data_IF_540322131513
#
_entry.id   IF_540322131513
#
_cell.length_a   1.000
_cell.length_b   1.000
_cell.length_c   1.000
_cell.angle_alpha   90.00
_cell.angle_beta   90.00
_cell.angle_gamma   90.00
#
_symmetry.space_group_name_H-M   'P 1'
#
loop_
_entity.id
_entity.type
_entity.pdbx_description
1 polymer ?
#
# COMPACT_ATOMS: atom_id res chain seq x y z
N UNK A 1 11.00 3.75 -5.90
CA UNK A 1 11.17 3.53 -7.24
C UNK A 1 10.45 4.52 -8.11
N UNK A 2 11.02 5.38 -9.08
CA UNK A 2 10.23 5.96 -10.05
C UNK A 2 9.76 5.68 -11.55
N UNK A 3 8.89 5.19 -12.09
CA UNK A 3 8.83 4.74 -12.72
C UNK A 3 8.66 5.95 -14.40
N UNK A 4 9.03 6.18 -15.19
CA UNK A 4 9.20 6.61 -16.39
C UNK A 4 8.53 6.25 -17.53
N UNK A 5 7.54 5.89 -18.06
CA UNK A 5 7.27 6.06 -19.28
C UNK A 5 6.93 6.88 -20.65
N UNK A 6 6.53 6.70 -21.90
CA UNK A 6 6.56 7.67 -22.71
C UNK A 6 5.41 6.49 -23.67
N UNK A 7 4.27 7.44 -24.25
CA UNK A 7 3.90 6.92 -25.83
C UNK A 7 3.80 8.09 -27.12
N UNK A 8 4.31 7.43 -28.24
CA UNK A 8 4.46 8.55 -29.26
C UNK A 8 2.98 8.12 -29.80
N UNK A 9 1.90 9.46 -29.83
CA UNK A 9 0.78 9.31 -30.60
C UNK A 9 0.42 10.87 -31.49
N UNK A 10 0.15 10.48 -32.57
CA UNK A 10 0.28 11.50 -33.52
C UNK A 10 1.16 12.56 -33.55
N UNK A 11 2.01 12.57 -33.58
CA UNK A 11 3.49 13.43 -33.20
C UNK A 11 3.61 13.87 -32.12
N UNK A 12 2.67 13.65 -30.80
CA UNK A 12 2.56 13.94 -29.61
C UNK A 12 3.49 12.97 -28.63
N UNK A 13 3.88 13.60 -27.64
CA UNK A 13 4.72 12.50 -26.97
C UNK A 13 4.10 12.42 -25.59
N UNK A 14 3.46 11.54 -24.74
CA UNK A 14 2.83 11.64 -23.20
C UNK A 14 3.79 10.84 -22.45
N UNK A 15 4.07 11.41 -21.39
CA UNK A 15 4.94 11.19 -21.04
C UNK A 15 4.15 10.86 -19.54
N UNK A 16 4.69 9.92 -18.32
CA UNK A 16 4.27 8.93 -17.43
C UNK A 16 4.94 8.81 -16.54
N UNK A 17 4.86 9.53 -15.73
CA UNK A 17 5.88 9.43 -14.25
C UNK A 17 5.00 8.95 -13.24
N UNK A 18 5.35 7.55 -12.70
CA UNK A 18 3.95 7.66 -11.52
C UNK A 18 5.77 6.43 -10.13
N UNK A 19 4.68 6.85 -9.19
CA UNK A 19 5.80 6.29 -7.94
C UNK A 19 4.90 4.62 -7.24
N UNK A 20 5.56 4.60 -6.49
CA UNK A 20 5.28 3.41 -5.15
C UNK A 20 4.24 4.21 -3.71
N UNK A 21 4.25 5.33 -4.23
CA UNK A 21 3.61 5.80 -3.08
C UNK A 21 2.06 6.26 -3.82
N UNK A 22 1.75 5.75 -4.98
CA UNK A 22 0.77 5.99 -5.83
C UNK A 22 0.50 7.72 -6.22
N UNK A 23 1.75 8.41 -6.34
CA UNK A 23 1.52 9.55 -7.11
C UNK A 23 1.60 8.88 -8.28
N UNK A 24 0.82 9.65 -9.53
CA UNK A 24 0.59 9.48 -10.88
C UNK A 24 0.67 10.95 -11.39
N UNK A 25 1.86 11.34 -12.70
CA UNK A 25 1.92 12.68 -13.25
C UNK A 25 1.71 12.22 -14.65
N UNK A 26 1.10 12.76 -15.44
CA UNK A 26 0.81 13.13 -16.86
C UNK A 26 1.11 13.89 -17.98
N UNK A 27 2.32 13.99 -18.43
CA UNK A 27 2.77 15.34 -19.40
C UNK A 27 2.28 14.85 -20.85
N UNK A 28 2.15 16.01 -21.73
CA UNK A 28 1.33 16.02 -23.34
C UNK A 28 2.98 17.10 -23.66
N UNK A 29 3.66 16.67 -24.33
CA UNK A 29 4.83 17.64 -25.23
C UNK A 29 5.78 18.09 -23.87
N UNK A 30 5.84 17.50 -22.74
CA UNK A 30 6.24 17.88 -21.65
C UNK A 30 5.68 18.99 -20.91
N UNK A 31 4.24 19.29 -21.10
CA UNK A 31 3.17 20.09 -20.27
C UNK A 31 2.66 19.05 -19.58
N UNK A 32 2.88 19.50 -17.85
CA UNK A 32 1.90 18.57 -17.09
C UNK A 32 0.45 18.50 -17.50
N UNK A 33 -0.34 18.49 -17.95
CA UNK A 33 -1.81 17.72 -18.12
C UNK A 33 -2.69 17.10 -16.94
N UNK A 34 -2.25 15.91 -16.18
CA UNK A 34 -2.97 15.19 -15.05
C UNK A 34 -2.20 15.37 -13.96
N UNK A 35 -2.45 15.06 -12.98
CA UNK A 35 -1.66 14.44 -11.79
C UNK A 35 -2.85 13.90 -11.05
N UNK A 36 -2.43 12.59 -10.07
CA UNK A 36 -3.44 11.96 -9.43
C UNK A 36 -2.36 11.70 -8.27
N UNK A 37 -2.89 11.37 -7.07
CA UNK A 37 -2.41 10.18 -6.08
C UNK A 37 -3.93 9.52 -5.87
N UNK A 38 -3.09 8.32 -6.43
CA UNK A 38 -4.11 6.82 -6.24
C UNK A 38 -3.75 5.53 -5.24
N UNK A 39 -4.27 5.79 -4.15
CA UNK A 39 -3.87 4.88 -3.16
C UNK A 39 -4.34 3.30 -3.29
N UNK A 40 -4.83 2.98 -4.54
CA UNK A 40 -5.61 2.35 -4.92
C UNK A 40 -4.86 1.45 -6.06
N UNK A 41 -4.78 0.12 -6.86
CA UNK A 41 -4.28 -0.52 -7.93
C UNK A 41 -4.80 -0.54 -8.94
N UNK A 42 -5.71 0.43 -9.21
CA UNK A 42 -5.95 1.08 -10.98
C UNK A 42 -6.51 2.79 -10.79
N UNK A 43 -5.07 3.37 -11.71
CA UNK A 43 -5.15 4.11 -11.74
C UNK A 43 -6.03 4.48 -13.52
N UNK A 44 -6.77 6.48 -13.47
CA UNK A 44 -7.36 6.11 -14.37
C UNK A 44 -7.67 7.68 -14.90
N UNK A 45 -6.18 8.37 -15.74
CA UNK A 45 -6.57 10.06 -16.49
C UNK A 45 -7.09 9.93 -18.18
N UNK A 46 -7.71 11.02 -17.94
CA UNK A 46 -8.49 11.15 -19.52
C UNK A 46 -7.46 12.54 -19.79
N UNK A 47 -7.45 12.31 -20.90
CA UNK A 47 -6.47 13.49 -21.41
C UNK A 47 -6.83 13.96 -23.24
N UNK A 48 -6.74 15.08 -23.31
CA UNK A 48 -6.94 16.00 -24.99
C UNK A 48 -6.39 15.96 -25.56
N UNK A 49 -5.77 15.12 -26.63
CA UNK A 49 -5.26 15.34 -27.99
C UNK A 49 -5.99 15.29 -29.55
N UNK A 50 -5.35 16.51 -29.95
CA UNK A 50 -6.05 17.14 -31.34
C UNK A 50 -7.66 16.85 -31.60
N UNK A 51 -8.00 17.27 -30.31
CA UNK A 51 -9.78 16.78 -30.04
C UNK A 51 -10.43 15.47 -29.83
N UNK A 52 -9.66 14.79 -29.95
CA UNK A 52 -9.47 13.34 -29.32
C UNK A 52 -9.39 13.01 -28.09
N UNK A 53 -10.10 12.39 -27.27
CA UNK A 53 -10.56 12.57 -25.33
C UNK A 53 -9.68 10.61 -25.59
N UNK A 54 -7.98 10.82 -25.08
CA UNK A 54 -7.66 9.79 -24.72
C UNK A 54 -7.39 9.44 -23.23
N UNK A 55 -7.78 8.14 -23.02
CA UNK A 55 -7.63 7.00 -21.86
C UNK A 55 -6.64 6.55 -21.59
N UNK A 56 -5.89 7.14 -20.42
CA UNK A 56 -4.31 6.56 -19.74
C UNK A 56 -4.91 5.64 -18.54
N UNK A 57 -4.81 4.54 -18.62
CA UNK A 57 -5.07 3.33 -17.25
C UNK A 57 -3.67 2.73 -16.55
N UNK A 58 -3.68 2.84 -15.97
CA UNK A 58 -2.04 1.92 -14.85
C UNK A 58 -2.89 1.21 -13.62
N UNK A 59 -2.59 0.11 -14.18
CA UNK A 59 -3.15 -1.19 -13.28
C UNK A 59 -1.82 -2.08 -12.88
N UNK A 60 -1.70 -1.86 -11.11
CA UNK A 60 -0.59 -2.58 -10.42
C UNK A 60 -1.17 -4.23 -10.66
N UNK A 61 -0.61 -5.14 -11.27
CA UNK A 61 -1.34 -6.39 -11.14
C UNK A 61 -0.71 -6.99 -9.61
N UNK A 62 0.30 -6.42 -8.90
CA UNK A 62 0.31 -7.20 -8.03
C UNK A 62 1.11 -6.75 -7.09
N UNK A 63 1.19 -5.81 -5.68
CA UNK A 63 1.90 -5.01 -4.80
C UNK A 63 3.31 -5.08 -4.45
N UNK A 64 3.77 -7.00 -4.21
CA UNK A 64 4.40 -7.31 -3.51
C UNK A 64 5.77 -7.73 -4.65
N UNK A 65 4.72 -8.09 -6.04
CA UNK A 65 5.58 -8.87 -7.25
C UNK A 65 5.52 -7.74 -8.47
N UNK A 66 4.48 -7.27 -8.46
CA UNK A 66 3.24 -7.02 -9.87
C UNK A 66 3.86 -6.10 -10.92
N UNK A 67 3.82 -6.19 -11.97
CA UNK A 67 4.20 -5.52 -13.22
C UNK A 67 3.22 -4.33 -13.39
N UNK A 68 3.86 -2.86 -13.22
CA UNK A 68 2.42 -1.79 -13.90
C UNK A 68 2.36 -2.17 -15.13
N UNK A 69 1.00 -2.66 -15.34
CA UNK A 69 0.43 -2.28 -16.81
C UNK A 69 -0.11 -0.99 -17.29
N UNK A 70 0.46 -0.28 -18.31
CA UNK A 70 0.29 1.17 -18.33
C UNK A 70 -0.74 1.15 -20.15
N UNK A 71 -1.87 1.57 -20.02
CA UNK A 71 -2.75 1.41 -20.83
C UNK A 71 -3.49 2.17 -21.50
N UNK A 72 -3.21 2.76 -23.14
CA UNK A 72 -3.64 4.04 -23.61
C UNK A 72 -4.89 3.57 -24.40
N UNK A 73 -6.12 4.53 -24.35
CA UNK A 73 -7.01 4.01 -25.01
C UNK A 73 -7.77 5.02 -25.43
N UNK A 74 -8.88 5.14 -26.66
CA UNK A 74 -9.72 5.98 -26.89
C UNK A 74 -11.02 5.32 -27.46
N UNK A 75 -11.86 6.31 -27.81
CA UNK A 75 -13.61 5.65 -28.12
C UNK A 75 -13.55 4.21 -29.15
N UNK A 76 -12.21 4.42 -29.95
CA UNK A 76 -12.73 3.10 -30.65
C UNK A 76 -11.44 1.63 -30.38
N UNK A 77 -10.86 2.37 -28.97
CA UNK A 77 -10.47 0.43 -27.88
C UNK A 77 -8.78 0.89 -27.82
N UNK A 78 -8.05 -0.26 -27.46
CA UNK A 78 -6.98 -0.09 -26.99
C UNK A 78 -6.04 0.49 -27.95
N UNK A 79 -5.29 1.69 -27.67
CA UNK A 79 -4.11 2.13 -28.81
C UNK A 79 -2.89 0.77 -28.92
N UNK A 80 -2.45 1.29 -27.27
CA UNK A 80 -1.07 0.42 -26.59
C UNK A 80 -0.98 0.25 -25.55
N UNK A 81 -0.33 -1.11 -24.80
CA UNK A 81 0.07 -1.21 -23.62
C UNK A 81 1.37 -1.51 -23.56
N UNK A 82 1.46 -0.91 -22.22
CA UNK A 82 3.11 -0.77 -21.85
C UNK A 82 3.27 -1.65 -20.43
N UNK A 83 3.96 -2.83 -20.18
CA UNK A 83 4.18 -3.63 -18.83
C UNK A 83 5.68 -3.23 -18.55
N UNK A 84 5.39 -2.75 -17.07
CA UNK A 84 6.61 -2.25 -16.70
C UNK A 84 7.07 -3.21 -15.32
N UNK A 85 8.05 -3.98 -15.43
CA UNK A 85 8.40 -4.88 -14.02
C UNK A 85 8.81 -4.32 -12.94
N UNK A 86 7.81 -4.24 -11.96
CA UNK A 86 8.36 -3.58 -10.80
C UNK A 86 9.32 -4.43 -9.97
N UNK A 87 10.25 -4.73 -10.47
CA UNK A 87 11.28 -5.31 -9.62
C UNK A 87 12.33 -4.85 -8.81
N UNK A 88 11.60 -5.30 -7.46
CA UNK A 88 12.18 -4.87 -6.37
C UNK A 88 13.86 -5.46 -6.98
N UNK A 89 15.41 -4.59 -6.81
CA UNK A 89 16.25 -4.95 -6.49
C UNK A 89 16.83 -5.30 -5.24
N UNK A 90 16.11 -6.65 -4.95
CA UNK A 90 16.46 -7.16 -3.77
C UNK A 90 17.82 -8.01 -4.21
N UNK A 91 18.84 -7.35 -3.86
CA UNK A 91 20.15 -7.24 -5.12
C UNK A 91 20.54 -9.05 -5.24
N UNK A 92 21.00 -9.16 -7.02
CA UNK A 92 21.29 -10.28 -7.19
C UNK A 92 22.66 -10.70 -6.74
N UNK A 93 22.13 -11.43 -5.21
CA UNK A 93 22.72 -12.34 -4.42
C UNK A 93 22.21 -13.49 -4.64
N UNK A 94 23.29 -14.31 -6.30
CA UNK A 94 23.20 -15.67 -6.43
C UNK A 94 22.79 -16.18 -4.83
N UNK A 95 21.53 -17.31 -5.46
CA UNK A 95 21.06 -18.18 -4.32
C UNK A 95 22.07 -19.14 -3.94
N UNK A 96 22.83 -19.32 -5.58
CA UNK A 96 24.32 -20.58 -5.18
C UNK A 96 25.32 -20.23 -4.08
N UNK A 97 25.36 -18.86 -4.38
CA UNK A 97 26.65 -18.02 -3.10
C UNK A 97 25.58 -18.47 -1.10
N UNK A 98 25.59 -19.34 -0.83
CA UNK A 98 25.00 -19.77 0.39
C UNK A 98 25.61 -18.72 1.34
N UNK A 99 25.00 -17.73 1.00
CA UNK A 99 25.12 -16.22 2.26
C UNK A 99 25.15 -16.78 3.96
N UNK A 100 26.31 -17.05 4.37
CA UNK A 100 26.66 -17.34 5.89
C UNK A 100 26.76 -15.87 6.15
N UNK A 101 25.57 -15.68 7.00
CA UNK A 101 25.39 -14.49 7.53
C UNK A 101 26.25 -14.65 9.19
N UNK A 102 27.41 -14.35 9.50
CA UNK A 102 28.10 -13.75 10.90
C UNK A 102 26.81 -13.82 11.83
N UNK A 103 26.87 -14.70 12.41
CA UNK A 103 26.28 -14.82 13.77
C UNK A 103 26.07 -13.23 14.80
N UNK A 104 27.02 -12.59 14.23
CA UNK A 104 26.68 -10.62 14.62
C UNK A 104 25.21 -10.20 13.30
N UNK A 105 24.97 -11.24 12.56
CA UNK A 105 23.97 -10.34 12.23
C UNK A 105 22.85 -10.76 12.07
N UNK A 106 22.84 -11.63 12.82
CA UNK A 106 22.02 -12.53 13.44
C UNK A 106 20.64 -11.59 14.22
N UNK A 107 21.69 -10.46 15.06
CA UNK A 107 20.86 -9.70 16.20
C UNK A 107 19.69 -8.71 15.31
N UNK A 108 19.35 -8.99 14.69
CA UNK A 108 17.91 -7.87 13.96
C UNK A 108 17.18 -8.21 15.13
N UNK A 109 16.94 -9.05 16.27
CA UNK A 109 16.15 -9.49 17.13
C UNK A 109 16.43 -8.01 18.03
N UNK A 110 18.09 -7.80 18.31
CA UNK A 110 18.61 -7.03 19.38
C UNK A 110 18.19 -5.63 18.86
N UNK A 111 17.49 -5.37 17.79
CA UNK A 111 17.83 -3.76 16.83
C UNK A 111 15.98 -3.54 16.99
N UNK A 112 15.61 -4.71 16.95
CA UNK A 112 13.60 -4.90 17.48
C UNK A 112 13.23 -4.98 18.81
N UNK A 113 13.85 -4.29 19.58
CA UNK A 113 13.43 -3.97 20.85
C UNK A 113 12.36 -3.07 20.67
N UNK A 114 11.07 -3.16 19.89
CA UNK A 114 10.08 -2.40 19.58
C UNK A 114 9.46 -2.62 21.01
N UNK A 115 9.98 -0.76 21.87
CA UNK A 115 9.28 -0.61 22.98
C UNK A 115 7.80 -0.86 23.28
N UNK A 116 7.55 -1.52 24.37
CA UNK A 116 6.33 -2.33 24.84
C UNK A 116 5.13 -0.66 24.60
N UNK A 117 6.02 0.15 24.76
CA UNK A 117 4.59 1.23 25.15
C UNK A 117 4.45 1.71 23.29
N UNK A 118 4.78 1.61 22.47
CA UNK A 118 4.41 1.40 20.65
C UNK A 118 3.37 0.66 20.61
N UNK A 119 3.01 -0.62 21.26
CA UNK A 119 1.73 -1.78 21.40
C UNK A 119 0.91 -0.64 21.77
N UNK A 120 0.66 -0.16 23.07
CA UNK A 120 0.37 0.96 23.81
C UNK A 120 -0.45 1.94 22.64
N UNK A 121 0.83 2.72 22.32
CA UNK A 121 0.18 3.75 21.46
C UNK A 121 -0.30 3.25 20.77
N UNK A 122 -0.28 2.30 19.68
CA UNK A 122 -1.04 1.55 18.53
C UNK A 122 -2.27 1.31 18.84
N UNK A 123 -2.71 0.89 20.46
CA UNK A 123 -3.75 0.65 20.80
C UNK A 123 -5.07 1.78 21.17
N UNK A 124 -3.73 3.02 21.29
CA UNK A 124 -4.78 4.23 21.72
C UNK A 124 -5.44 4.72 20.76
N UNK A 125 -3.95 5.07 19.59
CA UNK A 125 -4.46 5.27 18.00
C UNK A 125 -5.38 5.12 17.20
N UNK A 126 -5.79 3.53 17.38
CA UNK A 126 -6.73 3.24 17.24
C UNK A 126 -8.07 3.24 17.70
N UNK A 127 -7.80 3.76 18.86
CA UNK A 127 -9.14 3.96 19.67
C UNK A 127 -9.48 5.70 19.22
N UNK A 128 -8.56 6.74 19.49
CA UNK A 128 -8.99 8.00 19.09
C UNK A 128 -9.36 8.05 17.22
N UNK A 129 -8.65 7.46 16.39
CA UNK A 129 -9.16 7.19 15.20
C UNK A 129 -10.42 6.40 15.10
N UNK A 130 -10.54 6.05 15.30
CA UNK A 130 -11.97 5.24 15.78
C UNK A 130 -13.28 6.29 15.72
N UNK A 131 -12.59 6.93 17.12
CA UNK A 131 -13.90 7.99 17.65
C UNK A 131 -13.77 9.18 16.17
N UNK A 132 -12.87 9.50 16.41
CA UNK A 132 -13.26 10.63 15.07
C UNK A 132 -13.88 10.03 13.92
N UNK A 133 -13.09 8.84 13.46
CA UNK A 133 -14.81 8.09 12.08
C UNK A 133 -16.00 8.52 12.55
N UNK A 134 -16.35 8.02 13.94
CA UNK A 134 -17.56 8.06 14.53
C UNK A 134 -18.33 9.73 14.37
N UNK A 135 -17.23 10.46 14.54
CA UNK A 135 -17.82 11.98 15.02
C UNK A 135 -18.34 12.36 13.68
N UNK A 136 -17.66 11.90 12.56
CA UNK A 136 -17.74 12.44 11.59
C UNK A 136 -18.74 11.42 10.07
N UNK A 137 -19.08 10.76 10.84
CA UNK A 137 -19.72 9.66 10.20
C UNK A 137 -21.97 10.16 9.86
N UNK A 138 -21.96 10.51 8.61
CA UNK A 138 -23.02 11.12 8.32
C UNK A 138 -24.21 9.73 8.73
N UNK A 139 -24.34 9.13 9.75
CA UNK A 139 -25.53 7.28 10.04
C UNK A 139 -26.30 8.28 10.62
N UNK A 140 -27.83 9.05 10.26
CA UNK A 140 -28.59 9.04 11.04
C UNK A 140 -29.32 7.22 11.30
N UNK A 141 -28.79 6.60 12.01
CA UNK A 141 -28.61 5.37 12.59
C UNK A 141 -29.80 5.82 14.01
N UNK A 142 -31.23 4.99 13.81
CA UNK A 142 -32.07 5.20 14.51
C UNK A 142 -31.06 4.09 15.82
N UNK A 143 -32.01 4.17 16.69
CA UNK A 143 -31.49 3.49 17.91
C UNK A 143 -31.17 1.72 17.81
N UNK A 144 -31.23 1.13 17.67
CA UNK A 144 -31.26 -0.28 17.35
C UNK A 144 -29.55 -0.17 16.57
N UNK A 145 -29.58 0.73 15.50
CA UNK A 145 -28.32 0.50 14.54
C UNK A 145 -27.41 0.66 15.68
N UNK A 146 -27.53 1.73 16.07
CA UNK A 146 -26.57 2.43 16.87
C UNK A 146 -25.79 1.44 17.59
N UNK A 147 -27.18 0.18 18.75
CA UNK A 147 -26.77 -0.54 19.92
C UNK A 147 -26.16 -1.36 18.94
N UNK A 148 -26.52 -2.01 17.55
CA UNK A 148 -26.07 -3.09 17.25
C UNK A 148 -23.86 -2.57 17.10
N UNK A 149 -23.98 -1.59 16.57
CA UNK A 149 -22.43 -1.21 15.60
C UNK A 149 -21.76 -0.48 17.33
N UNK A 150 -22.08 -0.19 18.37
CA UNK A 150 -21.54 -0.50 19.05
C UNK A 150 -20.70 -1.25 19.98
N UNK A 151 -22.31 -2.58 19.68
CA UNK A 151 -21.67 -3.94 20.26
C UNK A 151 -20.79 -4.38 19.21
N UNK A 152 -20.89 -4.32 18.09
CA UNK A 152 -19.62 -5.21 17.08
C UNK A 152 -18.12 -4.44 17.45
N UNK A 153 -18.17 -2.87 17.49
CA UNK A 153 -17.28 -1.89 17.99
C UNK A 153 -16.60 -3.07 19.54
N UNK A 154 -17.45 -2.81 20.44
CA UNK A 154 -16.86 -3.29 21.60
C UNK A 154 -16.20 -4.73 21.66
N UNK A 155 -17.23 -5.97 20.60
CA UNK A 155 -16.92 -6.89 20.56
C UNK A 155 -15.70 -7.03 19.67
N UNK A 156 -14.78 -6.23 18.88
CA UNK A 156 -13.86 -6.17 18.43
C UNK A 156 -12.71 -5.46 19.39
N UNK A 157 -12.73 -4.87 19.92
CA UNK A 157 -11.97 -4.31 21.05
C UNK A 157 -11.90 -5.88 22.17
N UNK A 158 -12.44 -6.10 22.54
CA UNK A 158 -12.67 -7.24 23.62
C UNK A 158 -11.51 -8.43 22.84
N UNK A 159 -12.01 -8.71 21.54
CA UNK A 159 -11.23 -9.80 20.48
C UNK A 159 -9.64 -9.50 20.26
N UNK A 160 -9.39 -7.68 20.00
CA UNK A 160 -7.96 -7.49 19.84
C UNK A 160 -7.29 -7.67 21.24
N UNK A 161 -7.91 -7.50 22.39
CA UNK A 161 -7.64 -7.53 23.75
C UNK A 161 -6.76 -8.91 24.29
N UNK A 162 -7.61 -9.59 23.45
CA UNK A 162 -7.60 -11.20 24.07
C UNK A 162 -6.88 -11.55 23.07
N UNK A 163 -6.17 -10.93 21.76
CA UNK A 163 -5.43 -12.15 20.68
C UNK A 163 -3.24 -11.16 21.49
N UNK A 164 -3.79 -10.09 21.67
CA UNK A 164 -2.55 -8.96 22.44
C UNK A 164 -2.50 -10.15 23.85
N UNK A 165 -3.42 -10.65 24.33
CA UNK A 165 -3.03 -10.82 25.83
C UNK A 165 -2.26 -12.54 25.43
N UNK A 166 -2.69 -13.04 24.53
CA UNK A 166 -2.49 -14.40 24.14
C UNK A 166 -0.90 -14.43 23.66
N UNK A 167 -0.71 -13.55 22.74
CA UNK A 167 0.66 -12.92 22.47
C UNK A 167 1.27 -13.04 23.59
N UNK A 168 0.99 -12.10 24.38
CA UNK A 168 2.12 -11.71 25.38
C UNK A 168 2.33 -12.93 26.27
N UNK A 169 1.18 -13.53 26.87
CA UNK A 169 1.20 -15.02 27.10
C UNK A 169 2.38 -16.15 26.27
N UNK A 170 1.85 -16.09 25.17
CA UNK A 170 3.63 -16.46 24.39
C UNK A 170 4.66 -16.28 24.60
N UNK A 171 4.91 -15.14 24.61
CA UNK A 171 6.14 -14.29 24.73
C UNK A 171 6.54 -14.40 26.17
N UNK A 172 5.98 -14.60 27.03
CA UNK A 172 6.32 -14.71 28.45
C UNK A 172 7.07 -16.27 28.40
N UNK A 173 5.97 -17.12 28.04
CA UNK A 173 6.36 -18.51 28.13
C UNK A 173 7.49 -18.82 27.21
N UNK A 174 7.97 -18.02 26.20
CA UNK A 174 9.35 -17.97 25.47
C UNK A 174 10.61 -17.88 25.80
N UNK A 175 10.08 -16.18 26.72
CA UNK A 175 11.41 -15.84 27.56
C UNK A 175 11.46 -16.99 28.64
N UNK A 176 10.73 -17.28 29.29
CA UNK A 176 10.92 -18.48 30.49
C UNK A 176 11.58 -19.36 30.67
N UNK A 177 11.23 -19.96 29.09
CA UNK A 177 12.00 -21.15 28.77
C UNK A 177 13.76 -21.11 28.31
N UNK A 178 14.26 -19.73 27.84
CA UNK A 178 15.52 -19.59 27.40
C UNK A 178 15.91 -19.26 28.59
N UNK A 179 15.64 -19.06 29.90
CA UNK A 179 16.63 -18.81 31.27
C UNK A 179 16.41 -20.11 31.64
N UNK A 180 16.34 -21.07 31.64
CA UNK A 180 16.37 -22.80 32.07
C UNK A 180 17.68 -23.22 31.59
N UNK A 181 18.22 -22.78 30.08
CA UNK A 181 19.17 -23.39 29.32
C UNK A 181 21.00 -22.14 29.82
#
# INVERSE_FOLDING_TARGET
>A
MKINTEFNYQDNIIAIEANMFGKEVIYLNGEKVSEQRNISSKGTHCIEVNEEQLQIKLTVVSQLKGNLVIELSNSQGLIESKTIDLYYEYGQQNPEAGVKFTPEEYNWKDELELPWYFIIYGLLITLVMLCQILEKSPIEATWPDQVTFYGCIGLAVIACTEIVYRILKQFKILSSQQKNI
#
